data_IF_883420388044
#
_entry.id   IF_883420388044
#
_cell.length_a   1.000
_cell.length_b   1.000
_cell.length_c   1.000
_cell.angle_alpha   90.00
_cell.angle_beta   90.00
_cell.angle_gamma   90.00
#
_symmetry.space_group_name_H-M   'P 1'
#
loop_
_entity.id
_entity.type
_entity.pdbx_description
1 polymer ?
#
# COMPACT_ATOMS: atom_id res chain seq x y z
N UNK A 1 22.14 -20.10 20.34
CA UNK A 1 20.34 -20.25 20.24
C UNK A 1 20.59 -21.75 18.88
N UNK A 2 19.58 -22.24 19.14
CA UNK A 2 19.74 -23.55 18.34
C UNK A 2 18.38 -23.81 17.73
N UNK A 3 18.57 -23.88 16.48
CA UNK A 3 16.73 -23.59 15.92
C UNK A 3 16.05 -24.07 15.53
N UNK A 4 15.00 -24.34 14.73
CA UNK A 4 14.42 -23.60 14.13
C UNK A 4 13.66 -22.66 14.59
N UNK A 5 14.31 -21.31 14.49
CA UNK A 5 13.94 -19.86 14.88
C UNK A 5 13.14 -19.44 13.39
N UNK A 6 12.06 -18.37 13.26
CA UNK A 6 11.23 -18.19 12.04
C UNK A 6 11.34 -16.74 12.36
N UNK A 7 11.20 -15.98 11.58
CA UNK A 7 11.40 -14.36 11.07
C UNK A 7 10.65 -14.25 9.99
N UNK A 8 9.40 -13.68 10.07
CA UNK A 8 8.61 -13.22 8.68
C UNK A 8 8.13 -11.56 8.62
N UNK A 9 8.25 -11.41 7.79
CA UNK A 9 7.16 -9.92 8.17
C UNK A 9 6.15 -10.05 7.44
N UNK A 10 4.80 -8.81 8.48
CA UNK A 10 3.42 -8.74 8.49
C UNK A 10 3.22 -8.40 7.03
N UNK A 11 3.18 -7.45 6.78
CA UNK A 11 2.91 -6.93 5.24
C UNK A 11 3.38 -5.74 4.99
N UNK A 12 3.04 -4.57 5.44
CA UNK A 12 3.40 -3.04 4.81
C UNK A 12 5.05 -2.86 4.35
N UNK A 13 5.81 -2.51 3.47
CA UNK A 13 6.75 -1.92 3.54
C UNK A 13 7.36 -0.30 2.94
N UNK A 14 7.84 0.35 3.60
CA UNK A 14 8.01 2.03 3.10
C UNK A 14 8.06 1.82 1.54
N UNK A 15 6.80 2.69 1.65
CA UNK A 15 6.75 3.15 -0.07
C UNK A 15 7.64 3.70 -0.61
N UNK A 16 8.18 3.52 -1.74
CA UNK A 16 9.12 4.14 -2.72
C UNK A 16 8.46 5.80 -3.11
N UNK A 17 9.29 6.38 -2.92
CA UNK A 17 8.99 7.67 -3.31
C UNK A 17 8.76 8.01 -4.60
N UNK A 18 8.75 7.61 -5.55
CA UNK A 18 8.48 7.39 -6.57
C UNK A 18 7.08 6.92 -7.01
N UNK A 19 6.58 5.86 -6.27
CA UNK A 19 4.98 5.74 -6.24
C UNK A 19 4.20 6.83 -5.46
N UNK A 20 4.63 7.00 -4.23
CA UNK A 20 3.87 8.43 -3.50
C UNK A 20 3.47 9.52 -4.90
N UNK A 21 4.63 9.59 -5.93
CA UNK A 21 4.19 10.62 -6.39
C UNK A 21 3.64 10.26 -7.36
N UNK A 22 2.94 9.21 -8.50
CA UNK A 22 2.89 8.26 -9.11
C UNK A 22 0.93 8.58 -8.54
N UNK A 23 0.89 7.76 -7.62
CA UNK A 23 -0.36 8.26 -7.00
C UNK A 23 -0.84 9.77 -6.67
N UNK A 24 0.21 10.15 -6.07
CA UNK A 24 -0.26 11.72 -6.35
C UNK A 24 -1.25 12.40 -7.78
N UNK A 25 0.04 12.05 -8.56
CA UNK A 25 -0.55 11.99 -10.72
C UNK A 25 -1.85 11.26 -10.55
N UNK A 26 -1.79 10.36 -10.50
CA UNK A 26 -3.45 9.79 -10.69
C UNK A 26 -4.53 10.00 -10.15
N UNK A 27 -4.48 10.32 -8.94
CA UNK A 27 -5.17 11.17 -8.15
C UNK A 27 -5.73 12.68 -8.90
N UNK A 28 -4.54 13.42 -9.53
CA UNK A 28 -4.90 14.69 -10.23
C UNK A 28 -5.39 14.06 -11.58
N UNK A 29 -5.43 13.13 -12.43
CA UNK A 29 -6.12 12.52 -13.51
C UNK A 29 -4.72 13.12 -14.69
N UNK A 30 -3.36 13.20 -13.76
CA UNK A 30 -2.29 13.28 -14.79
C UNK A 30 -1.70 12.39 -15.45
N UNK A 31 -2.07 10.92 -14.82
CA UNK A 31 -1.48 9.59 -14.76
C UNK A 31 -2.35 8.27 -14.91
N UNK A 32 -2.17 8.00 -16.06
CA UNK A 32 -3.52 6.53 -16.15
C UNK A 32 -3.49 5.45 -14.97
N UNK A 33 -4.76 4.74 -14.75
CA UNK A 33 -4.42 3.59 -14.29
C UNK A 33 -3.36 2.73 -14.62
N UNK A 34 -3.35 2.32 -15.56
CA UNK A 34 -2.72 1.35 -16.59
C UNK A 34 -1.02 1.48 -15.78
N UNK A 35 -0.40 3.18 -16.27
CA UNK A 35 0.67 3.16 -15.95
C UNK A 35 0.95 3.23 -14.41
N UNK A 36 -0.02 3.67 -13.54
CA UNK A 36 -0.38 3.65 -12.06
C UNK A 36 0.01 1.74 -11.48
N UNK A 37 -0.37 0.83 -12.26
CA UNK A 37 -0.23 0.10 -12.13
C UNK A 37 1.11 -1.04 -12.51
N UNK A 38 1.69 -0.15 -13.45
CA UNK A 38 2.87 -0.72 -14.36
C UNK A 38 3.77 -0.22 -13.21
N UNK A 39 3.89 1.14 -12.75
CA UNK A 39 4.88 1.67 -11.50
C UNK A 39 4.66 0.68 -10.09
N UNK A 40 3.45 0.37 -9.66
CA UNK A 40 3.47 -0.51 -8.53
C UNK A 40 4.11 -1.95 -9.05
N UNK A 41 4.17 -2.71 -10.32
CA UNK A 41 4.17 -3.78 -10.63
C UNK A 41 5.56 -3.65 -10.54
N UNK A 42 6.72 -2.89 -10.79
CA UNK A 42 7.96 -3.00 -10.65
C UNK A 42 8.60 -2.63 -9.38
N UNK A 43 7.57 -1.71 -8.20
CA UNK A 43 8.07 -1.54 -6.51
C UNK A 43 8.04 -3.07 -6.58
N UNK A 44 6.68 -3.94 -6.25
CA UNK A 44 6.61 -4.83 -6.03
C UNK A 44 7.90 -5.45 -6.55
N UNK A 45 7.72 -5.54 -7.55
CA UNK A 45 8.80 -6.42 -8.07
C UNK A 45 10.64 -6.58 -6.89
N UNK A 46 10.95 -5.18 -6.78
CA UNK A 46 11.83 -4.65 -6.22
C UNK A 46 11.95 -5.15 -5.16
N UNK A 47 11.05 -5.34 -4.35
CA UNK A 47 10.50 -5.32 -3.01
C UNK A 47 10.58 -6.95 -2.39
N UNK A 48 9.94 -7.95 -3.55
CA UNK A 48 10.11 -9.38 -3.56
C UNK A 48 11.49 -9.55 -3.55
N UNK A 49 12.35 -9.37 -4.59
CA UNK A 49 13.64 -9.44 -4.59
C UNK A 49 14.19 -8.87 -3.17
N UNK A 50 14.72 -7.76 -2.69
CA UNK A 50 14.77 -7.74 -1.60
C UNK A 50 14.80 -8.83 -0.54
N UNK A 51 13.24 -8.95 -0.13
CA UNK A 51 12.51 -9.80 0.77
C UNK A 51 13.54 -10.98 0.32
N UNK A 52 13.69 -11.89 -0.73
CA UNK A 52 14.26 -12.92 -1.45
C UNK A 52 15.66 -13.08 -1.42
N UNK A 53 16.16 -12.03 -1.11
CA UNK A 53 17.91 -11.48 -0.78
C UNK A 53 18.12 -11.77 0.57
N UNK A 54 17.29 -11.53 0.90
CA UNK A 54 17.41 -11.33 2.59
C UNK A 54 17.32 -13.37 3.44
N UNK A 55 16.94 -14.10 2.33
CA UNK A 55 16.43 -15.46 2.76
C UNK A 55 15.08 -15.44 3.34
N UNK A 56 13.98 -14.48 3.21
CA UNK A 56 12.50 -14.71 3.60
C UNK A 56 12.30 -15.40 2.99
N UNK A 57 11.09 -16.53 3.91
CA UNK A 57 10.87 -17.29 3.60
C UNK A 57 9.13 -17.09 3.09
N UNK A 58 8.46 -16.41 3.66
CA UNK A 58 7.09 -15.48 3.47
C UNK A 58 7.47 -14.18 2.71
N UNK A 59 6.75 -13.88 1.72
CA UNK A 59 6.93 -12.72 0.91
C UNK A 59 5.65 -11.51 1.07
N UNK A 60 6.01 -10.93 1.26
CA UNK A 60 4.98 -9.53 1.11
C UNK A 60 5.15 -8.72 -0.39
N UNK A 61 3.86 -8.25 -0.99
CA UNK A 61 4.18 -7.43 -1.91
C UNK A 61 4.59 -5.81 -1.18
N UNK A 62 4.79 -5.78 0.01
CA UNK A 62 4.86 -4.59 0.59
C UNK A 62 3.58 -3.93 0.93
N UNK A 63 2.58 -3.97 0.43
CA UNK A 63 1.03 -3.65 0.39
C UNK A 63 0.68 -2.09 -0.62
N UNK A 64 1.75 -2.76 -1.60
CA UNK A 64 2.11 -1.05 -2.34
C UNK A 64 0.53 -0.50 -3.19
N UNK A 65 -0.67 -1.68 -3.52
CA UNK A 65 -1.84 -0.56 -4.10
C UNK A 65 -2.60 -0.24 -2.96
N UNK A 66 -1.71 -0.69 -1.59
CA UNK A 66 -3.17 -0.69 -0.92
C UNK A 66 -3.09 1.26 -0.38
N UNK A 67 -4.22 1.82 -0.11
CA UNK A 67 -4.25 3.04 0.60
C UNK A 67 -4.95 2.66 2.33
N UNK A 68 -5.68 1.85 2.36
CA UNK A 68 -6.13 1.82 3.66
C UNK A 68 -6.40 0.56 3.69
N UNK A 69 -5.94 -0.62 4.47
CA UNK A 69 -6.39 -1.95 4.85
C UNK A 69 -7.60 -2.56 4.57
N UNK A 70 -8.77 -1.76 5.95
CA UNK A 70 -10.05 -1.90 6.11
C UNK A 70 -10.68 -1.59 5.19
N UNK A 71 -10.79 -0.15 4.34
CA UNK A 71 -11.49 0.58 3.50
C UNK A 71 -11.71 0.19 2.36
N UNK A 72 -10.41 -0.15 1.44
CA UNK A 72 -9.81 -0.48 0.84
C UNK A 72 -10.75 -1.58 0.22
N UNK A 73 -10.60 -2.81 1.34
CA UNK A 73 -11.56 -4.04 1.54
C UNK A 73 -13.33 -4.17 1.53
N UNK A 74 -13.19 -3.46 2.08
CA UNK A 74 -14.94 -2.95 2.27
C UNK A 74 -15.55 -2.09 0.94
N UNK A 75 -14.97 -0.70 0.45
CA UNK A 75 -15.42 -0.58 -0.06
C UNK A 75 -15.82 -1.49 -1.71
N UNK A 76 -14.83 -2.50 -1.91
CA UNK A 76 -14.99 -3.58 -2.71
C UNK A 76 -16.04 -4.01 -3.19
N UNK A 77 -17.05 -4.27 -1.95
CA UNK A 77 -18.50 -4.47 -1.94
C UNK A 77 -19.12 -3.74 -2.55
N UNK A 78 -20.48 -4.46 -3.01
CA UNK A 78 -21.36 -3.90 -4.24
C UNK A 78 -22.28 -3.21 -2.93
N UNK A 79 -22.79 -1.60 -3.37
CA UNK A 79 -23.47 -1.12 -2.39
C UNK A 79 -22.49 -0.04 -1.17
N UNK A 80 -21.44 -0.45 -1.00
CA UNK A 80 -20.78 0.80 -0.17
C UNK A 80 -20.24 1.89 -1.04
N UNK A 81 -20.51 3.11 -0.31
CA UNK A 81 -20.08 4.30 -1.17
C UNK A 81 -18.74 4.64 -0.24
N UNK A 82 -17.75 5.46 -0.50
CA UNK A 82 -17.01 6.48 0.09
C UNK A 82 -16.95 7.32 0.33
N UNK A 83 -17.00 8.38 1.62
CA UNK A 83 -17.51 9.58 1.94
C UNK A 83 -15.99 10.04 2.30
N UNK A 84 -16.27 11.32 2.38
CA UNK A 84 -15.21 12.04 2.69
C UNK A 84 -15.17 12.57 3.96
N UNK A 85 -13.85 11.52 5.09
CA UNK A 85 -13.80 12.76 6.55
C UNK A 85 -13.60 13.65 7.11
N UNK A 86 -14.94 14.08 7.93
CA UNK A 86 -14.92 15.61 8.16
C UNK A 86 -14.79 16.04 9.63
N UNK A 87 -14.32 14.68 10.11
CA UNK A 87 -14.35 14.49 11.60
C UNK A 87 -12.67 14.75 12.31
N UNK A 88 -12.38 14.40 13.71
CA UNK A 88 -11.26 14.87 13.98
C UNK A 88 -9.97 14.28 13.90
N UNK A 89 -9.05 15.22 13.56
CA UNK A 89 -7.39 15.07 12.79
C UNK A 89 -6.68 14.96 14.15
N UNK A 90 -5.80 13.94 13.82
CA UNK A 90 -4.53 13.77 14.57
C UNK A 90 -3.68 14.87 13.86
N UNK A 91 -3.01 15.68 14.99
CA UNK A 91 -2.56 17.33 14.73
C UNK A 91 -1.07 16.86 14.23
N UNK A 92 -0.51 15.49 13.73
CA UNK A 92 0.85 15.25 12.94
C UNK A 92 0.22 14.66 11.75
N UNK A 93 -1.49 14.74 10.97
CA UNK A 93 -1.44 14.65 10.12
C UNK A 93 -2.76 15.08 8.93
N UNK A 94 -2.41 15.40 7.93
CA UNK A 94 -3.77 16.15 7.00
C UNK A 94 -4.22 15.30 6.43
N UNK A 95 -3.92 13.80 6.37
CA UNK A 95 -4.22 13.15 5.64
C UNK A 95 -5.41 11.85 6.32
N UNK A 96 -6.50 12.03 5.98
CA UNK A 96 -7.72 11.50 7.06
C UNK A 96 -8.19 10.12 5.73
N UNK A 97 -8.48 8.76 6.19
CA UNK A 97 -9.14 7.83 5.87
C UNK A 97 -10.44 8.51 5.33
N UNK A 98 -11.21 7.83 4.16
CA UNK A 98 -12.53 8.18 4.19
C UNK A 98 -13.56 7.20 4.89
N UNK A 99 -14.68 7.56 5.08
CA UNK A 99 -15.78 7.01 5.90
C UNK A 99 -16.71 6.10 4.98
N UNK A 100 -17.31 5.45 5.16
CA UNK A 100 -18.53 4.51 4.57
C UNK A 100 -19.92 5.42 4.87
#
# INVERSE_FOLDING_TARGET
MKPPFRADHVGSLLRPQDLHEARAKNRRGELSDAELKAIQDRDIREVVKMQESLGLQAITDGEFRRDWWHIDFIHGFDGVELTANKQHTFAASDEQPPMF
#
